data_IF_579911925705
#
_entry.id   IF_579911925705
#
_cell.length_a   1.000
_cell.length_b   1.000
_cell.length_c   1.000
_cell.angle_alpha   90.00
_cell.angle_beta   90.00
_cell.angle_gamma   90.00
#
_symmetry.space_group_name_H-M   'P 1'
#
loop_
_entity.id
_entity.type
_entity.pdbx_description
1 polymer ?
#
# COMPACT_ATOMS: atom_id res chain seq x y z
N UNK A 1 0.17 -18.75 -17.25
CA UNK A 1 1.22 -19.45 -16.11
C UNK A 1 1.41 -17.80 -15.70
N UNK A 2 1.30 -18.21 -14.30
CA UNK A 2 1.33 -16.52 -13.52
C UNK A 2 2.36 -16.83 -12.36
N UNK A 3 3.37 -16.14 -12.35
CA UNK A 3 4.15 -16.65 -11.33
C UNK A 3 3.62 -15.25 -9.88
N UNK A 4 4.13 -16.27 -9.01
CA UNK A 4 3.68 -15.33 -7.87
C UNK A 4 4.97 -14.50 -7.23
N UNK A 5 4.68 -12.79 -7.72
CA UNK A 5 5.49 -12.09 -7.31
C UNK A 5 5.73 -12.12 -5.29
N UNK A 6 6.75 -13.21 -5.11
CA UNK A 6 7.08 -13.44 -4.01
C UNK A 6 7.86 -11.17 -3.49
N UNK A 7 6.68 -10.56 -2.44
CA UNK A 7 7.27 -10.27 -1.59
C UNK A 7 8.19 -10.33 -1.11
N UNK A 8 9.81 -10.16 -2.29
CA UNK A 8 11.08 -10.33 -0.95
C UNK A 8 11.37 -9.05 -0.36
N UNK A 9 11.11 -8.97 1.08
CA UNK A 9 11.58 -7.93 2.12
C UNK A 9 12.82 -7.54 1.75
N UNK A 10 13.62 -6.81 1.21
CA UNK A 10 14.27 -6.77 0.70
C UNK A 10 15.40 -5.59 1.99
N UNK A 11 16.17 -6.30 3.03
CA UNK A 11 16.85 -5.82 4.00
C UNK A 11 18.08 -4.74 3.12
N UNK A 12 17.91 -3.29 2.65
CA UNK A 12 18.54 -2.64 2.58
C UNK A 12 19.32 -1.51 3.87
N UNK A 13 20.45 -1.81 3.92
CA UNK A 13 20.79 -0.72 5.09
C UNK A 13 20.73 0.71 4.75
N UNK A 14 20.43 1.54 5.54
CA UNK A 14 20.29 3.11 5.89
C UNK A 14 21.56 3.35 6.85
N UNK A 15 22.64 4.47 6.16
CA UNK A 15 23.57 4.77 7.17
C UNK A 15 22.55 6.13 7.76
N UNK A 16 22.60 6.36 8.95
CA UNK A 16 21.72 7.67 9.63
C UNK A 16 23.01 7.89 10.48
N UNK A 17 23.09 9.70 10.71
CA UNK A 17 24.12 9.57 11.90
C UNK A 17 23.91 9.00 12.83
N UNK A 18 24.82 8.84 14.07
CA UNK A 18 24.80 8.71 15.38
C UNK A 18 23.71 9.39 15.94
N UNK A 19 23.52 10.85 16.11
CA UNK A 19 22.39 11.21 17.43
C UNK A 19 21.00 10.68 16.93
N UNK A 20 20.50 10.85 15.45
CA UNK A 20 19.74 10.23 15.46
C UNK A 20 19.37 9.06 15.07
N UNK A 21 20.11 7.92 15.44
CA UNK A 21 19.91 6.47 15.81
C UNK A 21 19.75 6.33 17.43
N UNK A 22 20.38 7.41 18.23
CA UNK A 22 20.21 7.12 19.42
C UNK A 22 19.20 7.76 20.12
N UNK A 23 18.48 8.94 18.84
CA UNK A 23 16.97 9.21 19.47
C UNK A 23 16.28 8.25 18.99
N UNK A 24 16.17 7.62 17.68
CA UNK A 24 15.45 7.04 17.57
C UNK A 24 15.28 5.96 18.55
N UNK A 25 16.25 5.14 18.98
CA UNK A 25 16.13 3.80 19.84
C UNK A 25 15.83 4.16 20.98
N UNK A 26 15.66 5.46 21.92
CA UNK A 26 15.45 5.83 22.68
C UNK A 26 13.44 6.41 22.72
N UNK A 27 13.27 6.58 21.59
CA UNK A 27 11.68 6.64 21.07
C UNK A 27 11.24 5.41 20.76
N UNK A 28 11.73 4.37 20.07
CA UNK A 28 11.33 3.28 19.86
C UNK A 28 10.67 2.34 21.45
N UNK A 29 12.13 2.41 22.28
CA UNK A 29 11.94 2.19 23.58
C UNK A 29 10.97 2.57 24.26
N UNK A 30 10.75 3.58 24.16
CA UNK A 30 9.22 4.42 25.22
C UNK A 30 7.98 3.90 24.36
N UNK A 31 8.05 3.65 22.74
CA UNK A 31 6.98 3.30 22.22
C UNK A 31 6.32 1.61 22.54
N UNK A 32 7.28 1.02 23.09
CA UNK A 32 7.23 -0.22 23.16
C UNK A 32 7.87 -1.16 21.39
N UNK A 33 8.33 -0.77 20.68
CA UNK A 33 8.74 -0.53 19.28
C UNK A 33 10.27 -1.29 19.38
N UNK A 34 10.70 -2.25 18.22
CA UNK A 34 11.62 -2.28 17.66
C UNK A 34 12.05 -1.03 16.89
N UNK A 35 12.92 -0.85 16.98
CA UNK A 35 14.24 0.58 15.84
C UNK A 35 13.48 0.36 14.45
N UNK A 36 13.75 -1.21 13.86
CA UNK A 36 13.57 -1.71 12.59
C UNK A 36 11.65 -0.74 12.02
N UNK A 37 11.14 -1.19 13.50
CA UNK A 37 9.81 -0.76 13.27
C UNK A 37 9.34 0.70 13.59
N UNK A 38 10.41 1.57 14.10
CA UNK A 38 9.94 2.56 14.40
C UNK A 38 10.44 3.61 12.89
N UNK A 39 11.38 3.06 12.54
CA UNK A 39 12.04 3.59 11.02
C UNK A 39 11.20 3.40 9.65
N UNK A 40 10.60 1.69 9.57
CA UNK A 40 9.44 2.03 8.70
C UNK A 40 8.22 2.49 8.70
N UNK A 41 7.61 2.50 10.19
CA UNK A 41 6.06 3.47 10.22
C UNK A 41 6.94 4.63 9.81
N UNK A 42 8.12 5.35 10.40
CA UNK A 42 8.73 7.00 10.35
C UNK A 42 8.67 6.79 8.48
N UNK A 43 9.22 6.10 8.14
CA UNK A 43 9.03 6.54 6.56
C UNK A 43 7.82 6.02 5.79
N UNK A 44 6.71 5.41 6.48
CA UNK A 44 5.85 5.06 5.90
C UNK A 44 4.43 6.29 5.64
N UNK A 45 4.98 7.29 7.17
CA UNK A 45 3.90 8.10 7.84
C UNK A 45 4.53 9.40 6.78
N UNK A 46 5.77 9.29 5.96
CA UNK A 46 6.99 10.83 5.60
C UNK A 46 5.94 10.41 4.01
N UNK A 47 6.51 9.24 3.89
CA UNK A 47 5.86 9.07 2.30
C UNK A 47 4.79 9.57 1.81
N UNK A 48 3.39 8.62 2.84
CA UNK A 48 1.89 9.26 2.91
C UNK A 48 2.28 10.58 2.84
N UNK A 49 2.47 11.61 3.47
CA UNK A 49 2.23 12.52 3.53
C UNK A 49 2.90 13.78 2.44
N UNK A 50 3.84 13.11 1.83
CA UNK A 50 4.48 13.69 0.35
C UNK A 50 3.89 12.70 -0.96
N UNK A 51 3.36 11.75 -0.50
CA UNK A 51 2.13 11.09 -1.27
C UNK A 51 1.08 11.85 -2.50
N UNK A 52 0.78 12.80 -2.05
CA UNK A 52 0.06 13.53 -3.23
C UNK A 52 0.30 12.54 -4.94
N UNK A 53 1.15 12.95 -5.32
CA UNK A 53 1.50 12.32 -6.86
C UNK A 53 1.64 10.79 -6.82
N UNK A 54 1.83 9.63 -5.66
CA UNK A 54 1.86 8.43 -6.31
C UNK A 54 -0.26 8.02 -6.04
N UNK A 55 -1.05 8.90 -5.23
CA UNK A 55 -2.23 8.55 -5.92
C UNK A 55 -2.89 9.03 -7.36
N UNK A 56 -2.35 9.99 -7.37
CA UNK A 56 -2.38 10.19 -9.38
C UNK A 56 -1.63 9.44 -10.16
N UNK A 57 -0.13 9.16 -9.82
CA UNK A 57 0.53 7.96 -10.13
C UNK A 57 -0.27 6.99 -10.54
N UNK A 58 -0.57 6.41 -9.50
CA UNK A 58 -1.37 5.05 -9.56
C UNK A 58 -2.61 5.51 -10.55
N UNK A 59 -3.44 6.26 -10.27
CA UNK A 59 -4.64 6.82 -10.71
C UNK A 59 -4.52 6.99 -12.67
N UNK A 60 -3.54 7.59 -12.57
CA UNK A 60 -2.83 7.11 -13.99
C UNK A 60 -2.39 5.82 -14.56
N UNK A 61 -1.51 4.84 -13.77
CA UNK A 61 -1.51 3.34 -14.37
C UNK A 61 -2.89 2.67 -14.05
N UNK A 62 -4.00 2.88 -13.73
CA UNK A 62 -5.58 2.50 -13.77
C UNK A 62 -6.35 3.15 -14.78
N UNK A 63 -6.16 3.99 -14.98
CA UNK A 63 -6.73 4.72 -16.14
C UNK A 63 -6.53 4.15 -17.28
N UNK A 64 -5.63 3.43 -17.85
CA UNK A 64 -5.30 2.91 -19.15
C UNK A 64 -6.33 1.14 -18.45
N UNK A 65 -6.15 1.15 -17.48
CA UNK A 65 -7.17 -0.10 -17.57
C UNK A 65 -8.68 -0.23 -17.04
N UNK A 66 -9.06 -0.97 -18.89
CA UNK A 66 -10.38 -0.93 -18.99
C UNK A 66 -11.31 -1.41 -17.95
N UNK A 67 -11.38 -1.12 -16.48
CA UNK A 67 -12.95 -1.59 -15.51
C UNK A 67 -13.99 -1.72 -16.16
N UNK A 68 -13.95 -2.09 -17.60
CA UNK A 68 -15.05 -3.07 -17.98
C UNK A 68 -15.51 -3.98 -17.51
N UNK A 69 -16.60 -4.49 -16.33
CA UNK A 69 -16.86 -5.72 -16.19
C UNK A 69 -17.26 -6.66 -17.63
N UNK A 70 -16.74 -7.73 -18.08
CA UNK A 70 -17.01 -8.47 -18.88
C UNK A 70 -18.58 -8.76 -19.34
N UNK A 71 -18.90 -7.73 -20.40
CA UNK A 71 -20.53 -8.15 -20.48
C UNK A 71 -21.31 -9.19 -20.16
N UNK A 72 -21.30 -10.41 -20.59
CA UNK A 72 -21.40 -11.32 -19.84
C UNK A 72 -21.90 -11.70 -18.40
N UNK A 73 -20.78 -11.08 -17.21
CA UNK A 73 -21.01 -10.89 -16.03
C UNK A 73 -21.88 -9.74 -15.86
N UNK A 74 -22.11 -8.73 -16.46
CA UNK A 74 -22.93 -7.75 -16.71
C UNK A 74 -24.42 -8.48 -17.04
N UNK A 75 -24.44 -9.22 -17.69
CA UNK A 75 -26.11 -9.85 -18.22
C UNK A 75 -26.46 -11.26 -16.65
N UNK A 76 -25.21 -11.47 -16.84
CA UNK A 76 -25.40 -12.54 -15.16
C UNK A 76 -26.01 -12.12 -14.00
N UNK A 77 -25.90 -10.23 -13.71
CA UNK A 77 -26.07 -10.02 -12.84
C UNK A 77 -27.49 -9.27 -13.16
N UNK A 78 -27.48 -8.82 -14.07
CA UNK A 78 -28.92 -7.97 -14.61
C UNK A 78 -30.13 -9.61 -14.19
N UNK A 79 -30.10 -10.63 -15.03
CA UNK A 79 -30.75 -11.90 -14.99
C UNK A 79 -30.57 -12.33 -13.36
N UNK A 80 -29.95 -11.85 -12.28
CA UNK A 80 -30.30 -12.09 -10.99
C UNK A 80 -30.73 -11.63 -10.30
N UNK A 81 -31.06 -10.31 -11.04
CA UNK A 81 -31.64 -9.74 -10.29
C UNK A 81 -33.68 -10.27 -10.44
N UNK A 82 -34.17 -11.02 -9.73
CA UNK A 82 -35.38 -11.33 -9.65
C UNK A 82 -36.51 -9.86 -9.43
N UNK A 83 -37.13 -10.24 -10.08
CA UNK A 83 -38.54 -8.74 -9.43
C UNK A 83 -38.74 -9.05 -8.35
N UNK A 84 -38.17 -8.58 -7.07
CA UNK A 84 -38.53 -8.27 -5.50
C UNK A 84 -39.43 -6.69 -6.17
N UNK A 85 -40.48 -7.12 -6.29
CA UNK A 85 -41.68 -5.73 -6.38
C UNK A 85 -41.65 -5.41 -4.69
N UNK A 86 -40.72 -4.22 -4.81
CA UNK A 86 -41.16 -3.19 -3.63
C UNK A 86 -41.80 -2.17 -3.78
#
# INVERSE_FOLDING_TARGET
MMMPYSSENTKTGVSVSPPISEAADRLAKKLGLTLTELYTLALTSYIAKHQENITEMLNSVYEHETSAVEPDVTNAQIVSLDEESW
#
